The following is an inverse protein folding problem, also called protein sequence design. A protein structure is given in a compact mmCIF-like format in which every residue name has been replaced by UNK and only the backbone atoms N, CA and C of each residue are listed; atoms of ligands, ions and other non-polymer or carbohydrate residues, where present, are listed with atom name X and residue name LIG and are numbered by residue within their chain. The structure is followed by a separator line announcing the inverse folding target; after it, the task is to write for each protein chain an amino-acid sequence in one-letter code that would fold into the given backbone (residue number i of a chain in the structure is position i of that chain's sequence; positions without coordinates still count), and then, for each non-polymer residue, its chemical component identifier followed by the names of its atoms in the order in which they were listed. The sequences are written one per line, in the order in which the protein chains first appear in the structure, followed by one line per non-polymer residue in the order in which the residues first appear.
data_IF_549606656881
#
_entry.id   IF_549606656881
#
_cell.length_a   1.000
_cell.length_b   1.000
_cell.length_c   1.000
_cell.angle_alpha   90.00
_cell.angle_beta   90.00
_cell.angle_gamma   90.00
#
_symmetry.space_group_name_H-M   'P 1'
#
loop_
_entity.id
_entity.type
_entity.pdbx_description
1 polymer ?
#
# COMPACT_ATOMS: atom_id res chain seq x y z
N UNK A 1 -15.92 20.53 9.67
CA UNK A 1 -14.64 19.92 9.85
C UNK A 1 -14.80 18.93 8.10
N UNK A 2 -14.18 19.31 7.70
CA UNK A 2 -13.82 18.69 6.24
C UNK A 2 -13.68 16.87 6.26
N UNK A 3 -14.17 15.75 6.57
CA UNK A 3 -13.51 14.59 7.11
C UNK A 3 -12.60 13.83 5.33
N UNK A 4 -11.41 13.44 5.33
CA UNK A 4 -10.96 12.90 4.88
C UNK A 4 -11.43 11.99 4.03
N UNK A 5 -11.13 12.03 2.97
CA UNK A 5 -11.85 10.55 1.85
C UNK A 5 -10.73 9.61 1.27
N UNK A 6 -9.34 10.13 1.67
CA UNK A 6 -8.49 9.27 1.40
C UNK A 6 -7.65 8.02 2.38
N UNK A 7 -7.17 6.96 2.14
CA UNK A 7 -6.90 5.89 2.96
C UNK A 7 -5.56 5.99 2.45
N UNK A 8 -4.80 6.42 3.47
CA UNK A 8 -2.93 5.93 2.66
C UNK A 8 -2.55 4.84 3.73
N UNK A 9 -2.09 4.01 2.68
CA UNK A 9 -0.93 2.64 2.98
C UNK A 9 0.06 2.76 3.63
N UNK A 10 0.59 2.42 4.62
CA UNK A 10 1.73 2.75 4.95
C UNK A 10 2.62 2.03 4.98
N UNK A 11 2.96 0.85 6.15
CA UNK A 11 3.30 -0.27 6.34
C UNK A 11 2.42 -1.66 6.39
N UNK A 12 2.97 -2.47 5.49
CA UNK A 12 2.82 -3.95 5.14
C UNK A 12 3.47 -5.00 5.36
N UNK A 13 3.32 -5.45 6.85
CA UNK A 13 4.67 -6.85 6.62
C UNK A 13 3.82 -7.85 7.31
N UNK A 14 4.64 -8.88 7.07
CA UNK A 14 3.85 -9.97 7.30
C UNK A 14 5.32 -10.96 7.66
N UNK A 15 5.15 -11.67 8.61
CA UNK A 15 6.48 -12.33 8.95
C UNK A 15 6.61 -13.62 8.59
N UNK A 16 8.18 -14.37 8.04
CA UNK A 16 8.10 -14.53 6.88
C UNK A 16 7.84 -16.18 6.46
N UNK A 17 7.56 -17.07 7.99
CA UNK A 17 7.35 -17.90 8.66
C UNK A 17 5.31 -17.94 8.01
N UNK A 18 4.84 -17.10 8.04
CA UNK A 18 3.45 -17.06 7.64
C UNK A 18 2.96 -16.30 6.47
N UNK A 19 4.43 -16.24 5.12
CA UNK A 19 3.99 -15.27 3.84
C UNK A 19 3.59 -16.36 3.08
N UNK A 20 2.76 -16.54 2.06
CA UNK A 20 2.16 -17.05 1.20
C UNK A 20 1.14 -17.99 1.97
N UNK A 21 0.30 -17.28 2.73
CA UNK A 21 -0.58 -18.08 3.37
C UNK A 21 -2.24 -17.34 3.20
N UNK A 22 -2.15 -16.34 2.62
CA UNK A 22 -3.17 -15.38 2.60
C UNK A 22 -3.67 -14.57 3.16
N UNK A 23 -2.80 -14.39 4.19
CA UNK A 23 -2.61 -13.35 5.56
C UNK A 23 -2.67 -12.22 4.99
N UNK A 24 -1.84 -11.87 4.31
CA UNK A 24 -1.97 -10.35 3.26
C UNK A 24 -3.35 -10.08 3.45
N UNK A 25 -3.94 -10.93 1.86
CA UNK A 25 -4.82 -10.32 1.46
C UNK A 25 -6.06 -10.60 2.51
N UNK A 26 -6.54 -10.90 3.53
CA UNK A 26 -7.28 -11.34 5.05
C UNK A 26 -7.19 -9.71 5.34
N UNK A 27 -5.87 -9.35 5.51
CA UNK A 27 -5.70 -8.33 6.55
C UNK A 27 -6.13 -6.86 5.90
N UNK A 28 -5.74 -7.04 3.86
CA UNK A 28 -5.75 -6.24 3.00
C UNK A 28 -7.62 -6.08 3.08
N UNK A 29 -8.39 -7.03 2.83
CA UNK A 29 -10.23 -7.15 2.96
C UNK A 29 -10.29 -6.30 4.21
N UNK A 30 -10.10 -6.86 5.18
CA UNK A 30 -10.35 -6.06 6.42
C UNK A 30 -10.22 -4.50 6.62
N UNK A 31 -9.41 -4.15 6.20
CA UNK A 31 -8.82 -2.19 6.20
C UNK A 31 -9.67 -2.01 5.24
N UNK A 32 -9.96 -2.52 4.24
CA UNK A 32 -10.51 -2.12 3.04
C UNK A 32 -12.70 -1.88 3.75
N UNK A 33 -12.91 -3.45 4.38
CA UNK A 33 -14.20 -2.94 4.91
C UNK A 33 -14.57 -1.73 5.87
N UNK A 34 -13.58 -1.91 6.96
CA UNK A 34 -13.13 -0.94 7.78
C UNK A 34 -13.39 0.64 7.21
N UNK A 35 -12.58 0.58 5.91
CA UNK A 35 -11.96 2.16 4.74
C UNK A 35 -13.78 2.74 4.17
N UNK A 36 -14.41 1.47 3.92
CA UNK A 36 -15.69 1.56 3.28
C UNK A 36 -16.99 2.49 4.25
N UNK A 37 -16.92 1.99 5.80
CA UNK A 37 -17.37 2.14 6.26
C UNK A 37 -17.22 3.83 7.06
N UNK A 38 -16.41 4.03 6.35
CA UNK A 38 -15.40 5.25 6.82
C UNK A 38 -15.84 6.55 5.79
N UNK A 39 -16.71 5.89 4.92
CA UNK A 39 -16.65 6.07 3.50
C UNK A 39 -15.75 7.03 2.85
N UNK A 40 -14.26 6.20 2.64
CA UNK A 40 -13.02 6.66 2.27
C UNK A 40 -13.39 5.70 0.68
N UNK A 41 -13.10 6.61 -0.16
CA UNK A 41 -13.03 6.17 -1.83
C UNK A 41 -11.91 6.13 -2.35
N UNK A 42 -11.22 6.74 -1.69
CA UNK A 42 -9.35 6.79 -2.67
C UNK A 42 -8.55 6.00 -1.88
N UNK A 43 -7.73 5.60 -2.32
CA UNK A 43 -6.59 4.36 -1.61
C UNK A 43 -5.76 4.87 -2.53
N UNK A 44 -4.54 5.23 -1.91
CA UNK A 44 -3.10 5.64 -2.18
C UNK A 44 -2.15 4.58 -0.94
N UNK A 45 -1.11 4.21 -1.99
CA UNK A 45 -0.21 3.83 -1.26
C UNK A 45 0.85 4.62 -0.66
N UNK A 46 1.62 4.18 0.37
CA UNK A 46 3.01 4.83 0.36
C UNK A 46 4.10 4.17 -0.95
N UNK A 47 5.41 5.06 -0.88
CA UNK A 47 6.43 4.40 -1.78
C UNK A 47 6.68 2.97 -1.34
N UNK A 48 6.57 2.44 -2.51
CA UNK A 48 6.53 1.16 -3.16
C UNK A 48 7.94 1.10 -4.13
N UNK A 49 9.17 0.20 -3.31
CA UNK A 49 9.89 -0.02 -4.10
C UNK A 49 9.98 -0.69 -5.41
N UNK A 50 10.39 -0.61 -6.50
CA UNK A 50 10.20 -0.72 -7.76
C UNK A 50 10.94 -2.70 -8.26
N UNK A 51 11.46 -2.40 -7.39
CA UNK A 51 12.28 -3.86 -7.09
C UNK A 51 11.11 -5.01 -6.62
N UNK A 52 10.25 -4.67 -5.78
CA UNK A 52 9.47 -4.95 -4.64
C UNK A 52 8.41 -5.85 -5.52
N UNK A 53 8.51 -7.15 -6.46
CA UNK A 53 7.56 -7.60 -7.07
C UNK A 53 6.33 -8.22 -6.51
N UNK A 54 6.47 -8.44 -4.60
CA UNK A 54 5.19 -8.96 -4.13
C UNK A 54 4.37 -7.87 -3.64
N UNK A 55 4.98 -6.54 -2.57
CA UNK A 55 4.06 -5.58 -2.64
C UNK A 55 3.74 -4.67 -4.30
N UNK A 56 4.12 -4.69 -4.79
CA UNK A 56 3.38 -4.61 -6.20
C UNK A 56 2.46 -5.14 -6.63
N UNK A 57 2.44 -6.43 -6.80
CA UNK A 57 1.55 -7.57 -6.83
C UNK A 57 -0.21 -7.39 -6.46
N UNK A 58 0.31 -6.66 -5.17
CA UNK A 58 -1.01 -6.27 -4.23
C UNK A 58 -1.62 -5.15 -4.73
N UNK A 59 -1.66 -4.64 -4.80
CA UNK A 59 -1.86 -3.52 -5.62
C UNK A 59 -2.43 -3.41 -7.29
N UNK A 60 -1.54 -3.98 -8.34
CA UNK A 60 -2.18 -4.66 -9.18
C UNK A 60 -3.32 -5.18 -9.49
N UNK A 61 -3.07 -6.33 -8.56
CA UNK A 61 -4.37 -7.31 -8.34
C UNK A 61 -5.52 -6.37 -7.88
N UNK A 62 -5.78 -5.39 -7.53
CA UNK A 62 -6.65 -4.44 -6.91
C UNK A 62 -6.56 -3.20 -8.75
N UNK A 63 -6.15 -3.72 -9.62
CA UNK A 63 -6.12 -2.51 -10.40
C UNK A 63 -5.29 -1.30 -10.22
N UNK A 64 -4.83 -1.20 -9.08
CA UNK A 64 -3.92 0.26 -8.86
C UNK A 64 -3.34 0.36 -10.02
N UNK A 65 -2.96 1.93 -9.91
CA UNK A 65 -1.98 2.78 -11.26
C UNK A 65 -0.97 3.10 -10.49
N UNK A 66 0.16 3.17 -11.41
CA UNK A 66 1.45 4.08 -10.99
C UNK A 66 1.51 5.56 -11.21
N UNK A 67 0.73 6.46 -10.25
CA UNK A 67 0.78 7.41 -10.18
C UNK A 67 1.88 8.77 -10.19
N UNK A 68 2.98 8.25 -9.35
CA UNK A 68 4.27 8.93 -9.86
C UNK A 68 5.45 7.84 -9.23
N UNK A 69 6.30 7.56 -10.01
CA UNK A 69 7.76 7.34 -9.52
C UNK A 69 8.58 8.70 -9.30
N UNK A 70 9.46 8.19 -7.93
CA UNK A 70 10.60 9.19 -7.61
C UNK A 70 12.06 7.89 -7.62
N UNK A 71 12.67 8.90 -8.04
CA UNK A 71 14.19 8.61 -7.96
C UNK A 71 14.64 9.67 -6.97
N UNK A 72 15.22 9.05 -5.62
CA UNK A 72 16.15 9.94 -4.69
C UNK A 72 17.53 9.43 -5.03
N UNK A 73 18.23 10.60 -4.83
CA UNK A 73 19.55 11.22 -5.45
C UNK A 73 20.14 11.46 -3.90
N UNK A 74 21.45 10.51 -3.82
CA UNK A 74 22.01 10.99 -2.05
C UNK A 74 23.47 11.58 -3.00
N UNK A 75 23.95 12.62 -2.16
CA UNK A 75 25.44 13.27 -2.45
C UNK A 75 25.64 13.46 -0.76
N UNK A 76 27.09 12.77 -0.75
CA UNK A 76 27.85 13.03 0.48
C UNK A 76 28.65 14.39 0.06
N UNK A 77 28.25 15.11 1.32
CA UNK A 77 28.55 16.38 1.41
C UNK A 77 30.23 16.71 2.13
N UNK A 78 30.61 15.47 2.22
CA UNK A 78 31.90 15.60 3.03
C UNK A 78 33.07 14.98 2.09
#
# INVERSE_FOLDING_TARGET
MKKSTKLMMMLGGIKEEYRGKGIDVMMGMKLLDSARKQNKTILDSHLIMEENPKMRAEYERMNGKIVKRFRIFQKSLV
#
